data_IF_654084889146
#
_entry.id   IF_654084889146
#
_cell.length_a   1.000
_cell.length_b   1.000
_cell.length_c   1.000
_cell.angle_alpha   90.00
_cell.angle_beta   90.00
_cell.angle_gamma   90.00
#
_symmetry.space_group_name_H-M   'P 1'
#
loop_
_entity.id
_entity.type
_entity.pdbx_description
1 polymer ?
#
# COMPACT_ATOMS: atom_id res chain seq x y z
N UNK A 1 4.35 -10.24 -1.20
CA UNK A 1 3.62 -8.53 -1.23
C UNK A 1 3.47 -7.88 0.20
N UNK A 2 3.63 -6.36 -0.37
CA UNK A 2 3.68 -5.63 1.35
C UNK A 2 2.48 -5.00 0.88
N UNK A 3 1.26 -4.84 2.09
CA UNK A 3 0.02 -3.88 2.13
C UNK A 3 0.59 -2.80 3.06
N UNK A 4 1.09 -1.67 2.94
CA UNK A 4 1.47 -0.71 4.17
C UNK A 4 -0.03 -0.20 4.69
N UNK A 5 -0.85 -0.05 4.65
CA UNK A 5 -1.80 0.33 5.24
C UNK A 5 -3.62 -0.01 5.19
N UNK A 6 -3.60 -1.09 5.30
CA UNK A 6 -3.95 -2.48 5.00
C UNK A 6 -5.58 -2.54 5.22
N UNK A 7 -5.63 -2.14 6.29
CA UNK A 7 -7.65 -2.06 7.10
C UNK A 7 -8.52 -1.45 6.49
N UNK A 8 -9.56 -1.73 5.84
CA UNK A 8 -10.17 -3.25 6.75
C UNK A 8 -10.28 -4.13 6.14
N UNK A 9 -9.40 -4.57 4.96
CA UNK A 9 -8.52 -5.34 4.59
C UNK A 9 -9.40 -5.80 2.93
N UNK A 10 -9.97 -4.82 2.35
CA UNK A 10 -10.79 -5.24 1.19
C UNK A 10 -9.80 -5.38 -0.34
N UNK A 11 -8.48 -4.51 -0.27
CA UNK A 11 -7.37 -4.59 -1.02
C UNK A 11 -6.42 -5.98 -0.76
N UNK A 12 -6.00 -6.00 0.45
CA UNK A 12 -5.21 -6.99 1.06
C UNK A 12 -6.23 -8.89 0.37
N UNK A 13 -7.58 -8.55 0.16
CA UNK A 13 -8.24 -9.98 -0.06
C UNK A 13 -7.99 -9.70 -1.43
N UNK A 14 -8.32 -9.09 -2.37
CA UNK A 14 -8.22 -9.04 -3.71
C UNK A 14 -6.49 -9.53 -4.10
N UNK A 15 -5.17 -8.82 -3.14
CA UNK A 15 -3.61 -9.08 -3.26
C UNK A 15 -3.88 -10.79 -3.17
N UNK A 16 -4.66 -11.75 -1.78
CA UNK A 16 -4.50 -12.79 -1.21
C UNK A 16 -4.95 -13.83 -2.78
N UNK A 17 -6.07 -13.31 -3.52
CA UNK A 17 -6.94 -13.70 -4.35
C UNK A 17 -5.90 -14.09 -5.41
N UNK A 18 -5.33 -12.82 -6.10
CA UNK A 18 -4.13 -13.24 -6.98
C UNK A 18 -3.22 -13.83 -6.81
N UNK A 19 -2.76 -14.39 -5.52
CA UNK A 19 -1.98 -14.96 -5.55
C UNK A 19 -2.02 -16.36 -5.59
N UNK A 20 -3.36 -16.64 -5.19
CA UNK A 20 -4.41 -17.69 -5.21
C UNK A 20 -4.33 -17.81 -6.80
N UNK A 21 -4.81 -17.21 -7.82
CA UNK A 21 -5.27 -17.51 -9.06
C UNK A 21 -4.13 -18.59 -9.95
N UNK A 22 -3.14 -19.14 -9.53
CA UNK A 22 -2.71 -19.99 -10.41
C UNK A 22 -3.18 -21.40 -9.29
N UNK A 23 -4.16 -22.26 -9.53
CA UNK A 23 -4.98 -23.14 -9.24
C UNK A 23 -4.07 -24.76 -9.33
N UNK A 24 -2.91 -24.46 -9.80
CA UNK A 24 -1.65 -25.72 -10.54
C UNK A 24 -1.20 -26.63 -8.76
N UNK A 25 -0.79 -25.46 -7.79
CA UNK A 25 0.05 -25.47 -6.88
C UNK A 25 -0.90 -25.66 -5.32
N UNK A 26 -0.99 -26.83 -4.65
CA UNK A 26 -1.74 -26.84 -3.31
C UNK A 26 -1.11 -25.49 -2.56
N UNK A 27 0.02 -25.13 -2.61
CA UNK A 27 -0.02 -24.19 -2.11
C UNK A 27 0.62 -22.52 -3.03
N UNK A 28 -0.13 -22.14 -3.04
CA UNK A 28 0.30 -20.96 -3.58
C UNK A 28 1.49 -20.50 -3.13
N UNK A 29 2.57 -20.14 -4.37
CA UNK A 29 4.13 -19.52 -3.90
C UNK A 29 3.99 -17.73 -3.65
N UNK A 30 4.37 -17.12 -2.77
CA UNK A 30 4.42 -16.01 -2.04
C UNK A 30 3.27 -15.60 -0.88
N UNK A 31 3.71 -14.90 -0.48
CA UNK A 31 2.80 -13.76 0.54
C UNK A 31 2.39 -12.68 0.77
N UNK A 32 1.24 -11.84 2.02
CA UNK A 32 0.90 -11.02 1.36
C UNK A 32 1.31 -10.85 3.55
N UNK A 33 2.20 -9.44 3.48
CA UNK A 33 2.21 -8.81 4.52
C UNK A 33 1.26 -7.71 4.41
N UNK A 34 0.07 -7.54 5.60
CA UNK A 34 -0.80 -6.34 5.89
C UNK A 34 -0.51 -5.83 6.77
N UNK A 35 -0.18 -4.50 6.76
CA UNK A 35 0.36 -3.75 8.23
C UNK A 35 -0.95 -3.00 8.22
N UNK A 36 -1.53 -2.72 9.77
CA UNK A 36 -1.98 -1.44 9.91
C UNK A 36 -1.55 -0.71 10.88
N UNK A 37 -1.79 0.36 11.56
CA UNK A 37 -1.22 1.50 12.48
C UNK A 37 -2.35 0.84 13.40
N UNK A 38 -3.90 0.98 13.40
CA UNK A 38 -4.99 1.11 14.20
C UNK A 38 -5.16 -0.70 14.34
N UNK A 39 -4.59 -0.75 15.86
CA UNK A 39 -5.06 -2.97 16.65
C UNK A 39 -6.45 -3.10 16.33
N UNK A 40 -7.50 -1.66 16.85
CA UNK A 40 -8.79 -2.85 16.53
C UNK A 40 -9.05 -2.62 14.94
N UNK A 41 -8.39 -2.01 14.02
CA UNK A 41 -8.71 -2.13 12.55
C UNK A 41 -7.81 -3.36 11.81
N UNK A 42 -6.54 -4.04 12.79
CA UNK A 42 -5.89 -5.08 12.11
C UNK A 42 -7.39 -6.16 12.43
N UNK A 43 -7.70 -6.63 13.91
CA UNK A 43 -9.06 -7.39 14.12
C UNK A 43 -9.98 -7.64 13.47
N UNK A 44 -10.55 -6.19 12.53
CA UNK A 44 -11.15 -6.40 11.14
C UNK A 44 -10.46 -7.25 10.29
N UNK A 45 -9.35 -6.88 9.83
CA UNK A 45 -8.54 -7.51 8.96
C UNK A 45 -8.04 -8.92 9.28
N UNK A 46 -8.10 -9.44 10.51
CA UNK A 46 -7.98 -10.77 10.92
C UNK A 46 -9.01 -11.42 10.11
N UNK A 47 -10.36 -10.68 10.62
CA UNK A 47 -11.53 -11.46 10.54
C UNK A 47 -11.81 -11.96 9.18
N UNK A 48 -11.31 -10.65 7.84
CA UNK A 48 -11.61 -10.81 6.41
C UNK A 48 -10.73 -11.89 6.09
N UNK A 49 -9.27 -11.92 6.59
CA UNK A 49 -8.59 -13.11 6.26
C UNK A 49 -9.11 -14.33 6.64
N UNK A 50 -9.50 -14.52 7.45
CA UNK A 50 -9.78 -15.42 8.12
C UNK A 50 -10.96 -16.46 7.25
N UNK A 51 -11.64 -15.47 6.72
CA UNK A 51 -12.88 -16.10 5.98
C UNK A 51 -12.55 -16.40 4.23
N UNK A 52 -11.06 -16.25 3.97
CA UNK A 52 -10.21 -16.44 2.52
C UNK A 52 -9.07 -17.77 3.27
N UNK A 53 -8.62 -18.04 4.47
CA UNK A 53 -8.46 -19.13 4.85
C UNK A 53 -7.20 -19.65 4.48
N UNK A 54 -6.36 -18.48 3.61
CA UNK A 54 -5.02 -18.58 3.00
C UNK A 54 -3.94 -18.64 3.90
N UNK A 55 -2.80 -19.59 4.05
CA UNK A 55 -1.74 -19.90 4.51
C UNK A 55 -0.57 -18.36 4.33
N UNK A 56 -1.01 -17.67 3.44
CA UNK A 56 -0.10 -16.85 2.83
C UNK A 56 -0.15 -15.52 3.16
N UNK A 57 -0.96 -15.17 4.26
CA UNK A 57 -1.25 -13.99 4.92
C UNK A 57 -0.26 -14.12 6.54
N UNK A 58 0.25 -12.48 6.63
CA UNK A 58 0.74 -12.19 8.01
C UNK A 58 0.14 -10.73 8.48
N UNK A 59 -0.32 -10.88 9.61
CA UNK A 59 -1.24 -9.46 9.84
C UNK A 59 0.03 -8.83 10.61
N UNK A 60 0.65 -7.89 10.71
CA UNK A 60 1.23 -6.88 11.65
C UNK A 60 0.45 -5.07 12.02
N UNK A 61 0.88 -5.40 12.85
CA UNK A 61 0.46 -3.69 13.63
C UNK A 61 1.78 -2.80 14.04
N UNK A 62 2.04 -1.91 13.16
CA UNK A 62 3.32 -0.86 13.02
C UNK A 62 3.08 0.37 12.81
N UNK A 63 3.48 1.50 12.73
CA UNK A 63 3.56 2.73 11.95
C UNK A 63 4.46 2.47 10.53
N UNK A 64 3.31 2.75 9.72
CA UNK A 64 3.96 1.83 7.97
C UNK A 64 5.30 3.17 7.72
N UNK A 65 5.25 4.74 8.69
CA UNK A 65 6.06 5.36 8.16
C UNK A 65 7.69 5.09 8.71
N UNK A 66 7.50 4.20 10.06
CA UNK A 66 8.99 3.73 10.93
C UNK A 66 8.79 2.52 10.99
N UNK A 67 8.25 1.48 9.94
CA UNK A 67 8.37 0.32 9.81
C UNK A 67 9.18 -0.44 9.71
N UNK A 68 9.89 -1.31 10.61
CA UNK A 68 11.13 -2.13 10.83
C UNK A 68 11.23 -2.90 10.01
N UNK A 69 12.72 -3.27 9.30
CA UNK A 69 13.05 -4.36 8.39
C UNK A 69 12.76 -5.67 9.01
N UNK A 70 12.09 -6.33 8.01
CA UNK A 70 12.09 -7.86 8.21
C UNK A 70 13.26 -8.52 7.69
N UNK A 71 13.37 -9.17 9.18
CA UNK A 71 14.80 -9.98 9.07
C UNK A 71 14.62 -11.93 8.65
N UNK A 72 15.54 -11.92 7.51
CA UNK A 72 15.00 -13.61 7.23
C UNK A 72 16.44 -13.87 6.48
N UNK A 73 16.37 -15.22 6.86
CA UNK A 73 17.38 -16.16 6.88
C UNK A 73 17.59 -16.85 5.63
N UNK A 74 18.51 -16.46 5.07
CA UNK A 74 18.51 -17.24 3.41
C UNK A 74 18.68 -18.65 3.19
N UNK A 75 19.00 -19.68 2.84
CA UNK A 75 19.23 -21.23 2.49
C UNK A 75 20.81 -21.16 2.72
N UNK A 76 21.54 -20.57 2.09
CA UNK A 76 23.03 -20.25 2.81
C UNK A 76 23.17 -19.88 4.32
N UNK A 77 22.29 -19.50 5.24
CA UNK A 77 22.71 -19.84 6.52
C UNK A 77 22.95 -18.21 6.66
N UNK A 78 23.09 -17.39 5.86
CA UNK A 78 22.95 -15.86 6.40
C UNK A 78 22.09 -15.07 6.60
N UNK A 79 22.31 -14.10 7.04
CA UNK A 79 20.83 -13.39 7.67
C UNK A 79 20.99 -12.37 6.57
N UNK A 80 19.41 -12.53 5.86
CA UNK A 80 19.35 -10.38 4.72
C UNK A 80 18.45 -9.83 5.44
N UNK A 81 18.23 -8.97 4.59
CA UNK A 81 17.03 -7.49 4.77
C UNK A 81 15.94 -8.51 4.03
N UNK A 82 14.50 -9.06 4.59
CA UNK A 82 13.47 -9.05 2.76
C UNK A 82 13.28 -7.60 2.70
N UNK A 83 13.15 -7.97 1.33
CA UNK A 83 12.38 -7.06 0.53
C UNK A 83 11.58 -7.69 -0.32
N UNK A 84 10.68 -6.37 -0.97
CA UNK A 84 9.20 -6.73 -1.54
C UNK A 84 9.24 -6.52 -3.20
N UNK A 85 8.78 -7.96 -3.32
CA UNK A 85 8.45 -7.34 -5.32
C UNK A 85 7.37 -6.53 -5.37
N UNK A 86 6.33 -6.59 -4.59
CA UNK A 86 5.39 -5.46 -5.01
C UNK A 86 4.94 -4.73 -3.32
N UNK A 87 4.62 -3.66 -3.63
CA UNK A 87 4.18 -2.81 -2.17
C UNK A 87 2.86 -2.17 -2.92
N UNK A 88 2.03 -1.48 -1.84
CA UNK A 88 0.46 -1.35 -1.93
C UNK A 88 0.75 -0.30 -0.52
N UNK A 89 0.98 1.32 -1.11
CA UNK A 89 0.61 2.32 -0.54
C UNK A 89 -0.58 2.44 -0.54
N UNK A 90 -1.97 2.37 0.22
CA UNK A 90 -3.04 3.04 -0.02
C UNK A 90 -2.80 3.95 1.68
N UNK A 91 -2.48 5.25 1.34
CA UNK A 91 -2.21 5.26 2.65
C UNK A 91 -3.19 6.51 2.90
N UNK A 92 -3.54 6.74 4.43
CA UNK A 92 -4.30 7.60 4.95
C UNK A 92 -5.02 9.03 4.58
N UNK A 93 -5.91 9.37 3.79
CA UNK A 93 -6.60 10.47 3.15
C UNK A 93 -7.19 11.06 3.49
N UNK A 94 -7.37 12.49 2.88
CA UNK A 94 -8.26 13.79 3.75
C UNK A 94 -9.88 12.64 3.09
N UNK A 95 -9.84 12.23 1.61
CA UNK A 95 -11.21 11.03 1.94
C UNK A 95 -12.25 12.18 0.98
N UNK A 96 -11.96 13.11 0.93
CA UNK A 96 -12.59 14.33 -0.52
C UNK A 96 -13.19 13.94 -1.79
N UNK A 97 -12.19 12.34 -2.26
CA UNK A 97 -12.72 11.97 -3.47
C UNK A 97 -13.74 10.66 -3.17
N UNK A 98 -14.33 11.15 -1.92
CA UNK A 98 -15.44 9.73 -1.53
C UNK A 98 -16.58 10.26 -0.88
N UNK A 99 -16.94 11.56 -1.25
CA UNK A 99 -17.65 11.98 -1.36
C UNK A 99 -19.57 11.90 -1.47
N UNK A 100 -19.10 10.42 -2.13
CA UNK A 100 -20.70 9.88 -2.67
C UNK A 100 -20.73 8.74 -2.17
N UNK A 101 -20.13 8.43 -1.14
CA UNK A 101 -19.82 7.66 0.19
C UNK A 101 -20.24 8.16 1.29
N UNK A 102 -19.62 9.38 1.70
CA UNK A 102 -19.65 9.64 2.81
C UNK A 102 -19.87 11.23 2.80
N UNK A 103 -20.99 11.49 2.43
CA UNK A 103 -21.52 13.21 2.52
C UNK A 103 -20.41 13.86 3.37
N UNK A 104 -20.68 13.98 4.43
CA UNK A 104 -20.51 14.37 5.98
C UNK A 104 -18.75 15.19 5.69
N UNK A 105 -17.79 14.91 4.79
CA UNK A 105 -16.65 15.20 4.37
C UNK A 105 -16.96 16.78 4.11
N UNK A 106 -17.90 16.61 3.40
CA UNK A 106 -17.57 18.19 2.28
C UNK A 106 -18.34 19.39 3.16
N UNK A 107 -18.72 18.78 3.92
CA UNK A 107 -19.42 20.01 5.95
C UNK A 107 -17.65 20.08 7.07
N UNK A 108 -17.00 19.22 6.54
CA UNK A 108 -15.63 19.00 7.40
C UNK A 108 -13.80 19.76 6.12
N UNK A 109 -14.62 19.75 4.92
CA UNK A 109 -13.34 19.70 4.39
C UNK A 109 -12.88 21.14 4.20
N UNK A 110 -11.90 21.12 4.09
CA UNK A 110 -10.44 22.21 4.53
C UNK A 110 -9.47 21.95 4.14
N UNK A 111 -8.50 22.83 3.69
CA UNK A 111 -7.28 22.86 2.39
C UNK A 111 -5.94 22.12 3.99
N UNK A 112 -6.12 22.67 4.79
CA UNK A 112 -4.98 22.36 6.11
C UNK A 112 -5.17 20.65 6.31
N UNK A 113 -6.46 20.09 6.09
CA UNK A 113 -6.68 18.49 5.99
C UNK A 113 -5.54 17.75 5.36
N UNK A 114 -5.51 18.27 4.12
CA UNK A 114 -5.03 17.66 3.04
C UNK A 114 -3.21 18.08 3.27
N UNK A 115 -2.87 19.31 3.48
CA UNK A 115 -1.44 19.78 4.15
C UNK A 115 -0.93 19.11 5.37
N UNK A 116 -1.84 18.80 6.27
CA UNK A 116 -1.03 17.93 7.34
C UNK A 116 -1.03 16.61 7.45
N UNK A 117 -1.16 15.88 6.43
CA UNK A 117 -1.48 14.53 6.00
C UNK A 117 -0.55 14.72 4.82
N UNK A 118 -0.12 15.46 4.10
CA UNK A 118 0.87 15.35 3.27
C UNK A 118 2.50 14.52 3.47
N UNK A 119 2.83 15.34 4.62
CA UNK A 119 4.13 15.03 5.50
C UNK A 119 4.09 13.07 5.79
N UNK A 120 3.20 13.13 6.23
CA UNK A 120 2.78 11.26 6.85
C UNK A 120 2.83 10.71 5.53
N UNK A 121 1.89 10.85 4.72
CA UNK A 121 1.81 10.02 2.97
C UNK A 121 2.71 10.15 2.62
N UNK A 122 3.86 11.24 3.07
CA UNK A 122 5.55 11.11 1.97
C UNK A 122 6.28 10.03 2.69
N UNK A 123 6.17 10.03 4.11
CA UNK A 123 7.22 9.31 4.79
C UNK A 123 7.15 7.47 4.55
N UNK A 124 5.50 7.54 4.86
CA UNK A 124 5.03 6.07 4.37
C UNK A 124 5.21 5.71 2.82
N UNK A 125 5.20 6.21 2.00
CA UNK A 125 5.55 6.24 0.58
C UNK A 125 6.59 5.85 0.24
N UNK A 126 8.27 7.25 1.27
CA UNK A 126 9.92 6.89 1.18
C UNK A 126 9.61 5.34 1.79
N UNK A 127 9.13 4.97 2.82
CA UNK A 127 9.52 3.84 3.65
C UNK A 127 9.29 2.79 2.86
N UNK A 128 7.99 2.17 1.76
CA UNK A 128 7.37 1.49 1.39
C UNK A 128 8.67 1.60 -0.16
N UNK A 129 9.18 2.56 -0.44
CA UNK A 129 10.16 2.22 -1.58
C UNK A 129 11.61 2.18 -1.22
N UNK A 130 11.95 2.28 0.20
CA UNK A 130 13.34 1.97 0.62
C UNK A 130 12.91 0.15 0.98
N UNK A 131 11.91 -0.35 1.24
CA UNK A 131 11.82 -1.90 1.65
C UNK A 131 11.40 -2.60 0.11
N UNK A 132 10.97 -1.99 -0.67
CA UNK A 132 10.82 -2.68 -2.39
C UNK A 132 12.16 -3.05 -2.27
N UNK A 133 12.14 -4.25 -3.73
CA UNK A 133 13.18 -4.95 -4.17
C UNK A 133 13.66 -3.60 -5.49
N UNK A 134 15.00 -4.10 -6.41
CA UNK A 134 15.39 -3.51 -7.38
C UNK A 134 14.39 -4.44 -8.34
N UNK A 135 13.90 -3.61 -9.30
CA UNK A 135 13.04 -3.85 -10.54
C UNK A 135 11.36 -4.48 -9.88
N UNK A 136 11.06 -4.22 -8.39
CA UNK A 136 10.06 -4.00 -7.58
C UNK A 136 8.88 -3.16 -8.43
N UNK A 137 7.57 -3.49 -7.74
CA UNK A 137 6.65 -2.16 -8.30
C UNK A 137 6.11 -1.66 -6.83
N UNK A 138 5.78 -0.46 -6.56
CA UNK A 138 5.07 0.10 -5.59
C UNK A 138 4.07 0.68 -6.10
N UNK A 139 2.34 0.91 -5.69
CA UNK A 139 1.60 1.74 -6.17
C UNK A 139 1.37 2.36 -4.74
N UNK A 140 1.13 3.64 -5.32
CA UNK A 140 0.72 5.02 -3.92
C UNK A 140 -0.51 5.15 -4.36
N UNK A 141 -1.31 5.04 -3.59
CA UNK A 141 -3.01 5.70 -3.50
C UNK A 141 -3.51 6.16 -2.56
N UNK A 142 -4.44 7.07 -3.17
CA UNK A 142 -4.89 7.60 -1.87
C UNK A 142 -6.42 7.49 -2.70
N UNK A 143 -7.70 7.58 -1.14
CA UNK A 143 -8.87 8.06 -2.04
C UNK A 143 -9.03 9.71 -1.82
N UNK A 144 -8.31 10.57 -2.33
CA UNK A 144 -8.39 11.98 -2.38
C UNK A 144 -8.18 12.47 -3.93
N UNK A 145 -9.05 14.14 -3.92
CA UNK A 145 -8.85 14.97 -5.30
C UNK A 145 -7.74 16.10 -4.92
N UNK A 146 -7.38 15.58 -3.72
CA UNK A 146 -6.33 17.15 -3.39
C UNK A 146 -4.64 16.78 -4.18
N UNK A 147 -4.54 17.56 -4.70
CA UNK A 147 -2.63 17.33 -5.21
C UNK A 147 -1.88 17.59 -4.52
N UNK A 148 -1.81 18.18 -3.22
CA UNK A 148 -1.00 18.08 -2.10
C UNK A 148 -0.97 16.62 -1.66
N UNK A 149 -2.02 16.14 -1.68
CA UNK A 149 -1.76 14.62 -1.02
C UNK A 149 -1.78 13.59 -2.35
N UNK A 150 -1.79 13.78 -3.50
CA UNK A 150 -1.43 13.14 -4.88
C UNK A 150 -0.01 13.70 -4.91
N UNK A 151 -0.09 14.60 -6.26
CA UNK A 151 1.08 14.70 -7.43
C UNK A 151 1.80 15.31 -6.37
N UNK A 152 1.83 16.24 -5.66
CA UNK A 152 2.72 17.06 -4.84
C UNK A 152 4.25 15.64 -3.87
N UNK A 153 3.53 14.35 -3.61
CA UNK A 153 3.73 14.08 -2.79
C UNK A 153 4.95 12.80 -3.76
N UNK A 154 3.87 12.22 -5.19
CA UNK A 154 4.54 11.45 -5.83
C UNK A 154 5.86 12.43 -6.31
N UNK A 155 5.97 14.16 -6.53
CA UNK A 155 6.96 14.75 -7.31
C UNK A 155 7.96 14.84 -6.12
N UNK A 156 7.62 14.80 -4.99
CA UNK A 156 8.97 15.19 -3.82
C UNK A 156 9.56 13.89 -3.50
N UNK A 157 8.39 12.44 -3.74
CA UNK A 157 9.30 11.35 -3.68
C UNK A 157 10.69 11.37 -4.88
N UNK A 158 10.11 11.45 -6.18
CA UNK A 158 10.95 11.70 -7.24
C UNK A 158 12.17 12.85 -7.05
N UNK A 159 12.13 13.96 -6.25
CA UNK A 159 13.12 14.43 -6.34
C UNK A 159 14.13 13.68 -5.28
N UNK A 160 13.78 13.49 -4.06
CA UNK A 160 14.32 12.81 -3.30
C UNK A 160 15.28 11.70 -3.58
N UNK A 161 14.53 10.60 -4.80
CA UNK A 161 15.27 9.45 -5.10
C UNK A 161 16.20 9.24 -6.52
N UNK A 162 16.01 10.88 -6.97
CA UNK A 162 16.69 10.50 -8.07
C UNK A 162 16.19 9.79 -9.09
N UNK A 163 17.15 9.62 -10.15
CA UNK A 163 16.97 8.16 -10.91
C UNK A 163 17.04 6.82 -10.29
N UNK A 164 16.60 6.71 -9.08
CA UNK A 164 16.81 5.28 -8.52
C UNK A 164 15.55 4.83 -8.68
N UNK A 165 14.34 5.79 -8.82
CA UNK A 165 12.84 5.22 -9.52
C UNK A 165 12.28 6.19 -10.71
N UNK A 166 11.08 5.53 -11.49
CA UNK A 166 10.56 5.90 -12.14
C UNK A 166 8.71 5.84 -12.16
N UNK A 167 8.23 6.51 -12.88
CA UNK A 167 7.02 6.82 -13.02
C UNK A 167 6.60 5.86 -14.03
N UNK A 168 6.16 4.67 -13.96
CA UNK A 168 5.50 3.56 -14.85
C UNK A 168 3.74 3.62 -15.40
N UNK A 169 3.82 3.90 -16.29
CA UNK A 169 2.60 4.50 -17.35
C UNK A 169 1.71 3.02 -16.65
N UNK A 170 0.10 3.40 -16.05
CA UNK A 170 -0.48 2.45 -15.30
C UNK A 170 -1.52 2.04 -16.65
N UNK A 171 -1.98 2.72 -18.05
CA UNK A 171 -2.63 2.79 -18.91
C UNK A 171 -3.11 1.74 -19.43
N UNK A 172 -1.57 0.69 -19.86
CA UNK A 172 -1.75 -0.49 -20.09
C UNK A 172 -2.18 -1.73 -19.22
N UNK A 173 -2.30 -1.65 -18.18
CA UNK A 173 -3.03 -2.10 -16.96
C UNK A 173 -3.81 -2.36 -16.91
N UNK A 174 -5.09 -0.86 -17.26
CA UNK A 174 -6.62 -1.09 -16.99
C UNK A 174 -7.11 -0.44 -18.83
N UNK A 175 -7.03 -1.21 -19.91
CA UNK A 175 -7.50 -1.03 -20.89
C UNK A 175 -9.18 -0.54 -20.84
N UNK A 176 -9.15 0.81 -21.86
CA UNK A 176 -10.64 1.55 -21.61
C UNK A 176 -10.58 2.59 -20.55
N UNK A 177 -9.34 2.33 -19.67
CA UNK A 177 -9.60 3.77 -18.43
C UNK A 177 -9.47 5.52 -20.10
N UNK A 178 -10.45 6.13 -19.70
CA UNK A 178 -9.93 7.31 -19.90
C UNK A 178 -9.33 8.22 -18.85
N UNK A 179 -8.46 8.66 -19.47
CA UNK A 179 -7.26 8.98 -18.97
C UNK A 179 -6.83 10.79 -19.28
N UNK A 180 -7.26 11.96 -18.36
CA UNK A 180 -7.30 13.54 -19.45
C UNK A 180 -8.72 13.55 -19.30
N UNK A 181 -9.73 14.29 -19.31
CA UNK A 181 -11.11 15.19 -19.38
C UNK A 181 -10.68 16.44 -20.65
#
# INVERSE_FOLDING_TARGET
VLDMCAAPGSKTAQLIEMIHADETNPVPKGFVIANDVDNNRCYMLVHQAKRLSSPNVLITNHDSSVMPNFKVTNPDGSRGILKFDRILADVPCSGDGTLRKNPDIWSKWNPANGHNLHGIQFRIAKRGLEMLAVGGKMVYSTCSLNPMEDEAVVHRLLCETGDSVRLVDGRESVPGLVCNP
#
